data_IF_470571596145
#
_entry.id   IF_470571596145
#
_cell.length_a   1.000
_cell.length_b   1.000
_cell.length_c   1.000
_cell.angle_alpha   90.00
_cell.angle_beta   90.00
_cell.angle_gamma   90.00
#
_symmetry.space_group_name_H-M   'P 1'
#
loop_
_entity.id
_entity.type
_entity.pdbx_description
1 polymer ?
#
# COMPACT_ATOMS: atom_id res chain seq x y z
N UNK A 1 4.15 -4.16 -5.02
CA UNK A 1 3.46 -3.44 -6.28
C UNK A 1 2.18 -4.23 -6.33
N UNK A 2 1.20 -4.21 -6.33
CA UNK A 2 0.17 -4.53 -6.62
C UNK A 2 -0.87 -5.31 -7.56
N UNK A 3 -0.47 -4.43 -8.42
CA UNK A 3 -1.17 -4.58 -9.43
C UNK A 3 -0.78 -3.71 -11.17
N UNK A 4 -0.70 -3.98 -11.98
CA UNK A 4 -0.23 -2.49 -13.00
C UNK A 4 -1.08 -1.14 -12.34
N UNK A 5 0.16 -0.35 -12.67
CA UNK A 5 -0.52 0.87 -11.97
C UNK A 5 -1.21 0.87 -10.46
N UNK A 6 -1.16 0.06 -9.63
CA UNK A 6 -1.53 0.28 -8.70
C UNK A 6 -0.56 -0.17 -7.21
N UNK A 7 -0.35 0.76 -6.47
CA UNK A 7 0.52 0.55 -5.18
C UNK A 7 0.20 0.65 -3.72
N UNK A 8 1.15 -0.09 -2.96
CA UNK A 8 0.55 0.00 -1.63
C UNK A 8 2.01 -0.15 -0.87
N UNK A 9 1.82 1.03 0.01
CA UNK A 9 2.87 0.49 1.27
C UNK A 9 2.24 0.50 2.66
N UNK A 10 2.88 -0.60 3.48
CA UNK A 10 2.73 -0.38 4.78
C UNK A 10 3.23 0.26 5.81
N UNK A 11 2.37 1.24 6.84
CA UNK A 11 3.10 2.10 7.09
C UNK A 11 2.22 1.88 9.11
N UNK A 12 3.83 2.25 10.01
CA UNK A 12 3.40 2.17 11.35
C UNK A 12 2.70 2.96 11.99
N UNK A 13 1.48 3.14 12.20
CA UNK A 13 0.77 4.02 12.65
C UNK A 13 0.24 5.36 11.60
N UNK A 14 -0.22 6.09 12.15
CA UNK A 14 -1.10 7.07 11.68
C UNK A 14 0.07 8.53 11.04
N UNK A 15 1.18 8.60 12.10
CA UNK A 15 2.28 9.71 11.74
C UNK A 15 2.90 9.63 10.93
N UNK A 16 3.40 7.93 10.17
CA UNK A 16 4.01 7.79 8.99
C UNK A 16 3.35 7.85 7.83
N UNK A 17 1.80 7.62 7.96
CA UNK A 17 0.69 8.06 7.30
C UNK A 17 0.58 9.31 6.93
N UNK A 18 0.70 10.19 7.53
CA UNK A 18 0.35 11.39 7.37
C UNK A 18 2.27 12.27 6.80
N UNK A 19 3.03 11.82 7.30
CA UNK A 19 4.38 12.11 6.89
C UNK A 19 4.60 11.30 5.32
N UNK A 20 3.70 10.34 5.06
CA UNK A 20 4.28 10.16 3.67
C UNK A 20 3.13 11.22 2.69
N UNK A 21 1.47 11.17 3.27
CA UNK A 21 0.92 12.05 2.45
C UNK A 21 1.28 12.78 2.13
N UNK A 22 1.71 14.15 3.48
CA UNK A 22 2.14 15.44 2.63
C UNK A 22 3.70 15.18 1.70
N UNK A 23 4.58 13.73 1.40
CA UNK A 23 5.25 14.12 0.62
C UNK A 23 4.51 13.36 -0.46
N UNK A 24 3.61 12.82 -0.98
CA UNK A 24 3.41 12.58 -1.90
C UNK A 24 2.42 13.59 -2.74
N UNK A 25 1.86 14.60 -1.80
CA UNK A 25 1.27 15.64 -2.21
C UNK A 25 2.37 16.94 -2.74
N UNK A 26 3.56 17.13 -2.36
CA UNK A 26 4.87 17.61 -2.93
C UNK A 26 5.00 17.42 -4.18
N UNK A 27 4.90 16.02 -4.43
CA UNK A 27 5.37 15.32 -5.84
C UNK A 27 3.99 15.06 -6.70
N UNK A 28 3.26 15.12 -6.41
CA UNK A 28 2.15 14.99 -7.53
C UNK A 28 2.08 15.41 -8.78
N UNK A 29 2.13 14.65 -9.72
CA UNK A 29 2.56 14.83 -11.36
C UNK A 29 1.11 16.16 -11.78
N UNK A 30 1.74 17.15 -12.05
CA UNK A 30 0.86 17.86 -13.35
C UNK A 30 -0.43 17.52 -14.27
N UNK A 31 -0.26 16.18 -14.57
CA UNK A 31 -1.07 15.45 -15.05
C UNK A 31 -1.62 14.06 -14.55
N UNK A 32 -2.77 13.91 -15.21
CA UNK A 32 -3.33 12.66 -15.00
C UNK A 32 -4.15 12.41 -13.51
N UNK A 33 -4.76 11.27 -12.90
CA UNK A 33 -5.39 10.88 -11.60
C UNK A 33 -4.55 9.63 -10.58
N UNK A 34 -4.44 10.48 -10.01
CA UNK A 34 -3.74 9.74 -8.66
C UNK A 34 -4.23 9.89 -7.32
N UNK A 35 -5.22 8.50 -6.71
CA UNK A 35 -6.14 8.45 -5.37
C UNK A 35 -4.81 8.01 -4.65
N UNK A 36 -4.97 8.49 -3.41
CA UNK A 36 -4.58 7.58 -2.30
C UNK A 36 -6.22 7.12 -1.20
N UNK A 37 -5.86 5.56 -1.19
CA UNK A 37 -6.72 5.60 0.34
C UNK A 37 -5.53 4.46 1.18
N UNK A 38 -6.13 5.12 2.87
CA UNK A 38 -5.31 4.40 4.01
C UNK A 38 -6.40 3.59 4.74
N UNK A 39 -6.26 2.42 4.47
CA UNK A 39 -6.49 1.01 4.91
C UNK A 39 -5.72 0.26 6.07
N UNK A 40 -6.36 0.22 6.99
CA UNK A 40 -6.17 -0.67 7.64
C UNK A 40 -5.62 -2.35 7.71
N UNK A 41 -4.86 -2.95 8.75
CA UNK A 41 -4.18 -4.47 8.58
C UNK A 41 -4.97 -5.42 8.23
N UNK A 42 -6.13 -5.28 8.55
CA UNK A 42 -7.36 -5.93 8.88
C UNK A 42 -8.03 -5.86 7.09
N UNK A 43 -8.46 -4.60 7.25
CA UNK A 43 -9.38 -3.92 5.95
C UNK A 43 -8.69 -4.69 4.57
N UNK A 44 -7.16 -4.61 4.76
CA UNK A 44 -6.01 -4.95 4.02
C UNK A 44 -6.14 -6.45 3.46
N UNK A 45 -5.98 -7.45 4.82
CA UNK A 45 -6.28 -8.72 5.20
C UNK A 45 -7.89 -9.43 4.07
N UNK A 46 -8.72 -8.19 4.80
CA UNK A 46 -10.06 -9.30 4.19
C UNK A 46 -10.07 -8.80 2.75
N UNK A 47 -9.21 -8.40 2.19
CA UNK A 47 -9.55 -8.21 0.74
C UNK A 47 -9.52 -9.47 -0.18
N UNK A 48 -10.90 -9.55 -0.73
CA UNK A 48 -11.13 -10.67 -1.67
C UNK A 48 -10.74 -10.78 -3.36
N UNK A 49 -9.61 -12.27 -3.69
CA UNK A 49 -9.64 -12.11 -4.99
C UNK A 49 -10.26 -12.66 -5.80
N UNK A 50 -11.05 -12.50 -6.87
CA UNK A 50 -12.11 -13.01 -6.81
C UNK A 50 -11.46 -13.67 -8.28
N UNK A 51 -10.35 -13.33 -9.17
CA UNK A 51 -9.57 -13.60 -10.29
C UNK A 51 -8.31 -13.58 -10.26
N UNK A 52 -7.56 -14.19 -10.85
CA UNK A 52 -5.84 -14.22 -11.14
C UNK A 52 -5.01 -14.67 -9.72
N UNK A 53 -5.83 -14.70 -9.12
CA UNK A 53 -4.60 -15.54 -7.52
C UNK A 53 -3.89 -14.16 -7.11
N UNK A 54 -3.27 -15.07 -6.06
CA UNK A 54 -2.41 -13.64 -4.78
C UNK A 54 -0.83 -13.89 -6.06
N UNK A 55 -0.38 -12.52 -5.91
CA UNK A 55 0.86 -12.79 -6.37
C UNK A 55 1.88 -13.17 -5.45
N UNK A 56 2.83 -13.82 -6.52
CA UNK A 56 3.76 -14.29 -5.28
C UNK A 56 4.71 -13.00 -4.59
N UNK A 57 4.78 -12.17 -5.07
CA UNK A 57 5.35 -10.84 -3.65
C UNK A 57 4.48 -10.67 -2.86
N UNK A 58 2.80 -10.53 -3.04
CA UNK A 58 1.77 -10.77 -1.64
C UNK A 58 2.32 -11.91 -0.77
N UNK A 59 2.26 -13.11 -1.14
CA UNK A 59 2.63 -14.00 -0.36
C UNK A 59 3.94 -13.97 0.32
N UNK A 60 5.40 -13.28 -0.03
CA UNK A 60 6.14 -13.06 0.88
C UNK A 60 6.33 -11.77 1.89
N UNK A 61 5.43 -11.35 1.76
CA UNK A 61 4.80 -9.74 2.76
C UNK A 61 4.71 -10.41 3.69
N UNK A 62 3.72 -11.58 3.54
CA UNK A 62 3.01 -12.29 5.05
C UNK A 62 3.82 -12.93 5.90
N UNK A 63 5.36 -13.45 5.42
CA UNK A 63 6.20 -13.49 6.27
C UNK A 63 7.02 -12.64 6.97
N UNK A 64 7.35 -12.43 7.84
CA UNK A 64 8.30 -12.23 9.29
C UNK A 64 9.30 -10.68 9.02
N UNK A 65 8.88 -9.37 8.34
CA UNK A 65 9.19 -8.58 7.55
C UNK A 65 8.22 -7.13 8.11
N UNK A 66 8.12 -7.24 9.48
CA UNK A 66 7.55 -5.74 9.93
C UNK A 66 8.65 -5.43 11.04
N UNK A 67 9.98 -5.96 10.93
CA UNK A 67 11.24 -5.24 11.79
C UNK A 67 12.25 -4.80 10.67
N UNK A 68 12.49 -3.50 10.67
CA UNK A 68 13.80 -2.83 10.40
C UNK A 68 13.66 -1.52 11.39
N UNK A 69 15.13 -1.72 12.26
CA UNK A 69 15.24 -1.34 13.39
C UNK A 69 15.30 0.59 12.60
#
# INVERSE_FOLDING_TARGET
>A
MMQFSVYYRICNGKDMVNKYLLRLEDKVPEKGSVRLITLTEKQFSEMKVLVGGVSPIEEKLDSSNLSVF
#
